data_IF_782298814935
#
_entry.id   IF_782298814935
#
_cell.length_a   1.000
_cell.length_b   1.000
_cell.length_c   1.000
_cell.angle_alpha   90.00
_cell.angle_beta   90.00
_cell.angle_gamma   90.00
#
_symmetry.space_group_name_H-M   'P 1'
#
loop_
_entity.id
_entity.type
_entity.pdbx_description
1 polymer ?
#
# COMPACT_ATOMS: atom_id res chain seq x y z
N UNK A 1 1.58 11.55 -0.45
CA UNK A 1 1.39 10.70 -1.35
C UNK A 1 0.96 9.45 -0.68
N UNK A 2 0.00 8.90 -0.96
CA UNK A 2 -0.33 6.99 -0.43
C UNK A 2 0.35 6.23 -1.09
N UNK A 3 1.52 6.04 -0.57
CA UNK A 3 2.42 4.63 -0.97
C UNK A 3 1.47 3.10 0.06
N UNK A 4 0.71 2.37 -0.75
CA UNK A 4 0.89 0.83 -0.53
C UNK A 4 1.46 0.31 -0.49
N UNK A 5 1.03 -0.90 0.25
CA UNK A 5 2.46 -2.24 0.20
C UNK A 5 1.54 -3.62 -0.12
N UNK A 6 1.89 -4.34 -0.66
CA UNK A 6 1.41 -5.70 -0.89
C UNK A 6 1.51 -5.99 0.00
N UNK A 7 0.17 -6.96 0.99
CA UNK A 7 -0.03 -7.72 1.91
C UNK A 7 -0.29 -9.45 1.91
N UNK A 8 -0.17 -10.41 2.47
CA UNK A 8 -0.57 -11.81 2.15
C UNK A 8 -0.41 -12.18 3.17
N UNK A 9 -0.84 -13.31 3.18
CA UNK A 9 -0.38 -14.56 4.35
C UNK A 9 -2.09 -14.48 4.41
N UNK A 10 -2.50 -15.81 5.97
CA UNK A 10 -3.76 -16.90 6.54
C UNK A 10 -4.47 -15.53 6.85
N UNK A 11 -4.18 -14.36 7.43
CA UNK A 11 -5.12 -13.27 7.87
C UNK A 11 -5.32 -12.72 6.89
N UNK A 12 -4.61 -12.00 6.00
CA UNK A 12 -5.21 -12.03 4.75
C UNK A 12 -6.03 -12.40 4.00
N UNK A 13 -5.90 -14.00 3.40
CA UNK A 13 -7.41 -14.67 3.03
C UNK A 13 -8.34 -14.38 3.62
N UNK A 14 -8.01 -15.02 5.18
CA UNK A 14 -9.29 -14.79 5.87
C UNK A 14 -10.52 -13.54 6.17
N UNK A 15 -9.62 -12.57 6.00
CA UNK A 15 -10.38 -11.48 6.65
C UNK A 15 -10.75 -10.63 5.63
N UNK A 16 -9.97 -10.64 4.84
CA UNK A 16 -10.06 -10.12 3.16
C UNK A 16 -10.81 -10.48 2.29
N UNK A 17 -10.76 -11.58 2.39
CA UNK A 17 -11.20 -12.61 1.19
C UNK A 17 -10.84 -12.57 0.28
N UNK A 18 -9.13 -12.24 0.07
CA UNK A 18 -8.13 -12.50 -1.12
C UNK A 18 -6.75 -12.72 -0.96
N UNK A 19 -6.34 -13.45 -1.48
CA UNK A 19 -4.88 -13.71 -0.87
C UNK A 19 -3.60 -12.79 -0.95
N UNK A 20 -3.77 -11.82 -1.54
CA UNK A 20 -3.10 -10.50 -1.59
C UNK A 20 -4.11 -9.05 -1.45
N UNK A 21 -3.90 -8.29 -1.24
CA UNK A 21 -3.86 -6.95 -0.60
C UNK A 21 -3.01 -5.84 -0.60
N UNK A 22 -3.85 -4.31 -1.35
CA UNK A 22 -2.80 -2.92 -0.79
C UNK A 22 -3.35 -2.78 0.33
N UNK A 23 -2.31 -1.93 1.10
CA UNK A 23 -3.06 -1.36 1.98
C UNK A 23 -1.99 -0.22 2.01
N UNK A 24 -2.47 1.49 2.53
CA UNK A 24 -1.18 2.41 2.49
C UNK A 24 -0.45 2.02 3.73
N UNK A 25 1.31 2.23 3.53
CA UNK A 25 2.10 2.41 4.25
C UNK A 25 2.09 2.78 5.92
N UNK A 26 1.26 3.79 5.34
CA UNK A 26 1.14 5.19 6.77
C UNK A 26 0.35 4.02 8.07
N UNK A 27 -0.41 3.01 7.66
CA UNK A 27 -1.18 2.63 8.72
C UNK A 27 -0.29 1.10 8.92
N UNK A 28 0.78 1.26 8.61
CA UNK A 28 1.92 0.10 8.41
C UNK A 28 2.76 -0.28 9.25
N UNK A 29 3.27 1.42 9.74
CA UNK A 29 4.60 1.98 10.47
C UNK A 29 4.19 1.18 11.76
N UNK A 30 5.42 0.59 12.38
CA UNK A 30 5.29 -0.09 13.64
C UNK A 30 5.99 -1.60 13.26
N UNK A 31 4.95 -1.91 12.30
CA UNK A 31 5.43 -3.65 11.70
C UNK A 31 7.08 -3.95 11.24
N UNK A 32 7.55 -4.79 11.53
CA UNK A 32 8.77 -5.11 11.33
C UNK A 32 9.33 -4.89 10.38
N UNK A 33 10.03 -3.25 10.01
CA UNK A 33 11.04 -3.40 8.95
C UNK A 33 9.78 -2.34 8.24
N UNK A 34 9.14 -1.42 8.59
CA UNK A 34 8.03 -0.82 8.60
C UNK A 34 8.52 0.95 9.00
N UNK A 35 8.93 1.90 8.95
CA UNK A 35 9.10 2.82 10.18
C UNK A 35 9.01 4.24 9.35
N UNK A 36 9.12 5.03 10.26
CA UNK A 36 8.90 6.60 9.70
C UNK A 36 10.55 6.61 9.73
N UNK A 37 10.78 7.80 8.46
CA UNK A 37 12.31 8.20 8.76
C UNK A 37 12.19 9.47 7.94
N UNK A 38 12.84 10.18 9.13
CA UNK A 38 12.59 11.79 8.78
C UNK A 38 13.91 12.33 7.47
N UNK A 39 13.57 13.28 6.99
CA UNK A 39 14.12 13.45 5.83
C UNK A 39 14.21 14.73 5.47
N UNK A 40 15.04 15.73 5.01
CA UNK A 40 14.78 17.32 4.48
C UNK A 40 14.60 17.12 3.55
N UNK A 41 14.66 16.12 3.06
CA UNK A 41 14.16 16.07 0.87
C UNK A 41 13.76 14.58 0.71
N UNK A 42 12.54 14.66 0.01
CA UNK A 42 12.12 13.54 -0.63
C UNK A 42 11.40 14.00 -1.99
N UNK A 43 12.46 12.63 -3.14
CA UNK A 43 11.90 12.75 -4.35
C UNK A 43 10.84 11.84 -4.16
N UNK A 44 9.64 11.98 -5.04
CA UNK A 44 8.40 11.20 -5.27
C UNK A 44 8.33 10.32 -6.92
N UNK A 45 8.82 9.40 -6.81
CA UNK A 45 9.02 8.42 -8.04
C UNK A 45 7.65 7.92 -8.16
N UNK A 46 6.68 8.15 -9.51
CA UNK A 46 5.66 7.09 -9.76
C UNK A 46 5.38 6.56 -11.09
N UNK A 47 5.51 5.44 -11.22
CA UNK A 47 5.58 4.53 -12.25
C UNK A 47 4.39 4.77 -12.61
N UNK A 48 3.81 4.65 -13.88
CA UNK A 48 2.29 4.78 -14.22
C UNK A 48 3.10 3.86 -15.64
N UNK A 49 1.77 2.98 -15.66
CA UNK A 49 1.55 2.31 -16.80
C UNK A 49 -0.21 2.04 -17.21
N UNK A 50 -0.53 1.52 -18.35
CA UNK A 50 -1.87 1.25 -18.83
C UNK A 50 -2.77 0.92 -17.73
N UNK A 51 -2.29 -0.13 -17.04
CA UNK A 51 -2.84 -0.41 -16.04
C UNK A 51 -2.51 -0.78 -14.87
N UNK A 52 -3.58 -0.13 -13.28
CA UNK A 52 -2.62 -0.64 -12.10
C UNK A 52 -1.88 -1.92 -11.87
N UNK A 53 -0.52 -2.18 -11.77
CA UNK A 53 0.54 -2.96 -11.63
C UNK A 53 1.23 -2.95 -9.78
N UNK A 54 0.92 -4.40 -9.85
CA UNK A 54 2.36 -4.48 -8.86
C UNK A 54 3.93 -4.42 -9.23
N UNK A 55 4.25 -3.50 -7.97
CA UNK A 55 5.57 -3.63 -8.81
C UNK A 55 6.85 -4.15 -7.62
N UNK A 56 7.85 -4.44 -7.92
CA UNK A 56 9.02 -4.69 -6.79
C UNK A 56 9.90 -3.16 -6.80
N UNK A 57 10.07 -2.98 -5.58
CA UNK A 57 11.40 -2.00 -5.83
C UNK A 57 12.38 -2.01 -3.99
N UNK A 58 13.64 -2.40 -4.36
CA UNK A 58 14.20 -2.67 -3.03
C UNK A 58 13.97 -3.66 -2.13
N UNK A 59 13.54 -4.80 -3.11
CA UNK A 59 13.08 -6.02 -2.22
C UNK A 59 11.37 -5.63 -1.43
N UNK A 60 10.69 -4.40 -2.00
CA UNK A 60 9.13 -4.60 -1.24
C UNK A 60 8.40 -4.48 -2.50
N UNK A 61 6.85 -5.01 -2.28
CA UNK A 61 6.27 -4.95 -3.45
C UNK A 61 5.30 -4.04 -3.09
N UNK A 62 5.14 -3.09 -4.06
CA UNK A 62 3.89 -1.85 -3.71
C UNK A 62 3.47 -1.81 -5.16
N UNK A 63 2.67 -0.97 -5.22
CA UNK A 63 1.81 -0.39 -6.61
C UNK A 63 2.40 0.46 -7.79
N UNK A 64 2.14 0.46 -8.75
CA UNK A 64 2.49 1.57 -9.74
C UNK A 64 1.24 2.61 -9.00
N UNK A 65 1.42 3.99 -10.03
CA UNK A 65 0.05 4.68 -9.69
C UNK A 65 -1.13 4.41 -10.54
N UNK A 66 -1.94 4.28 -9.18
CA UNK A 66 -2.97 4.15 -9.62
C UNK A 66 -3.99 4.65 -11.01
N UNK A 67 -4.39 5.06 -12.19
CA UNK A 67 -4.74 5.79 -13.02
C UNK A 67 -6.17 6.28 -12.78
N UNK A 68 -6.54 7.69 -12.76
CA UNK A 68 -7.50 8.06 -12.69
C UNK A 68 -7.72 9.36 -10.96
N UNK A 69 -8.82 9.91 -11.31
CA UNK A 69 -9.16 10.69 -9.44
C UNK A 69 -8.28 11.87 -9.68
N UNK A 70 -8.03 12.38 -8.34
CA UNK A 70 -7.46 13.97 -8.09
C UNK A 70 -5.91 13.59 -8.35
N UNK A 71 -5.52 12.50 -8.62
CA UNK A 71 -4.11 12.28 -8.94
C UNK A 71 -3.57 12.57 -10.17
N UNK A 72 -4.70 12.00 -11.08
CA UNK A 72 -3.90 12.19 -12.33
C UNK A 72 -4.39 13.52 -12.76
N UNK A 73 -5.33 14.29 -12.33
CA UNK A 73 -5.70 15.85 -12.53
C UNK A 73 -4.33 16.74 -11.40
N UNK A 74 -4.01 16.36 -10.69
CA UNK A 74 -2.90 16.79 -9.87
C UNK A 74 -1.52 16.82 -10.95
N UNK A 75 -1.15 15.87 -11.37
CA UNK A 75 -0.48 15.54 -12.40
C UNK A 75 -0.75 15.87 -13.79
N UNK A 76 -1.61 16.57 -14.24
CA UNK A 76 -1.64 16.99 -15.56
C UNK A 76 -2.08 15.52 -16.48
N UNK A 77 -2.55 14.24 -16.10
CA UNK A 77 -2.83 13.78 -16.74
C UNK A 77 -4.38 13.81 -17.17
N UNK A 78 -4.97 12.96 -18.65
CA UNK A 78 -6.08 13.09 -18.81
C UNK A 78 -6.58 11.61 -17.88
N UNK A 79 -8.15 11.92 -17.39
CA UNK A 79 -8.43 11.12 -16.58
C UNK A 79 -8.62 9.89 -17.97
N UNK A 80 -8.71 8.38 -17.61
CA UNK A 80 -9.34 7.17 -18.43
C UNK A 80 -11.05 7.24 -19.01
N UNK A 81 -11.14 6.93 -19.95
CA UNK A 81 -12.90 7.19 -20.58
C UNK A 81 -13.21 6.05 -19.61
N UNK A 82 -12.54 4.97 -18.94
CA UNK A 82 -13.10 4.14 -18.04
C UNK A 82 -12.55 3.91 -16.80
N UNK A 83 -13.01 3.57 -15.97
CA UNK A 83 -12.40 3.46 -14.66
C UNK A 83 -11.43 2.33 -14.87
N UNK A 84 -10.38 2.39 -13.87
CA UNK A 84 -9.18 1.37 -14.04
C UNK A 84 -9.09 0.21 -12.71
N UNK A 85 -9.58 -0.55 -13.11
CA UNK A 85 -9.74 -1.31 -11.59
C UNK A 85 -8.06 -1.98 -11.23
N UNK A 86 -8.11 -1.27 -9.64
CA UNK A 86 -6.87 -1.77 -9.06
C UNK A 86 -6.26 -3.20 -9.26
N UNK A 87 -4.78 -3.48 -9.37
CA UNK A 87 -4.15 -4.65 -9.70
C UNK A 87 -4.84 -5.51 -8.71
N UNK A 88 -4.93 -4.72 -7.07
CA UNK A 88 -5.53 -6.10 -6.27
C UNK A 88 -6.61 -5.44 -5.05
N UNK A 89 -7.12 -5.69 -4.34
CA UNK A 89 -8.21 -5.15 -3.74
C UNK A 89 -7.16 -4.16 -2.42
N UNK A 90 -7.91 -2.83 -2.58
CA UNK A 90 -7.70 -1.29 -1.84
C UNK A 90 -8.02 -1.79 -0.33
N UNK A 91 -7.20 -1.92 0.61
CA UNK A 91 -7.63 -1.97 2.39
C UNK A 91 -8.26 -0.17 2.83
N UNK A 92 -9.01 -0.43 3.58
CA UNK A 92 -9.21 0.76 3.74
C UNK A 92 -8.64 1.38 4.79
N UNK A 93 -8.11 2.48 5.54
CA UNK A 93 -7.18 2.80 6.52
C UNK A 93 -8.18 2.29 8.13
N UNK A 94 -9.12 2.06 8.19
CA UNK A 94 -9.47 0.89 9.41
C UNK A 94 -8.91 -0.01 8.96
N UNK A 95 -8.91 -1.22 7.49
CA UNK A 95 -8.92 -2.32 7.41
C UNK A 95 -7.21 -2.87 7.74
N UNK A 96 -6.62 -1.52 7.33
CA UNK A 96 -4.73 -1.62 7.34
C UNK A 96 -5.10 -1.49 8.98
N UNK A 97 -4.79 -0.90 9.73
CA UNK A 97 -4.87 -0.67 10.97
C UNK A 97 -5.22 -1.94 12.03
N UNK A 98 -6.43 -3.00 11.52
CA UNK A 98 -6.74 -3.71 11.97
C UNK A 98 -5.36 -4.99 11.56
N UNK A 99 -5.14 -5.05 10.56
CA UNK A 99 -4.10 -6.10 9.77
C UNK A 99 -2.44 -5.37 10.95
N UNK A 100 -2.63 -4.47 10.77
CA UNK A 100 -1.15 -3.85 11.79
C UNK A 100 -1.17 -4.59 12.89
N UNK A 101 -2.18 -3.50 13.90
CA UNK A 101 -3.03 -4.42 15.10
C UNK A 101 -2.72 -6.25 15.87
N UNK A 102 -3.20 -6.90 14.80
CA UNK A 102 -3.04 -8.18 14.75
C UNK A 102 -1.57 -8.53 14.27
N UNK A 103 -0.49 -8.24 13.18
CA UNK A 103 0.80 -8.09 13.66
C UNK A 103 1.52 -7.92 14.65
N UNK A 104 1.10 -6.73 15.20
CA UNK A 104 1.63 -6.26 16.31
C UNK A 104 2.28 -7.11 17.08
N UNK A 105 1.05 -8.44 17.65
CA UNK A 105 1.04 -8.86 18.61
C UNK A 105 2.04 -10.39 18.70
N UNK A 106 2.28 -10.18 17.44
CA UNK A 106 3.03 -11.70 17.10
C UNK A 106 4.56 -10.91 16.94
N UNK A 107 4.85 -10.25 17.27
CA UNK A 107 6.10 -9.47 17.44
C UNK A 107 6.19 -9.27 18.82
N UNK A 108 7.84 -10.10 19.18
CA UNK A 108 7.39 -10.59 20.76
C UNK A 108 8.38 -9.21 21.43
N UNK A 109 7.55 -9.35 22.33
CA UNK A 109 6.95 -8.50 23.67
C UNK A 109 9.17 -7.86 23.77
N UNK A 110 9.54 -7.36 23.31
CA UNK A 110 10.34 -7.13 23.81
C UNK A 110 10.84 -7.15 25.10
N UNK A 111 10.00 -7.12 25.64
CA UNK A 111 10.23 -7.23 26.65
C UNK A 111 10.29 -6.64 27.17
N UNK A 112 10.68 -7.07 27.00
CA UNK A 112 10.47 -6.68 27.85
C UNK A 112 11.20 -5.74 28.42
#
# INVERSE_FOLDING_TARGET
PQHRMLLTGPFVDLHFGAPEVLAPALHLVGLPGIERAPTLRVAYLHLLFDRHEIVQANGAWSESLHPGGQMALALGLAEPARPVPPARPILTGTEARLYALAHRRETPARAA
#
